data_IF_401487518344
#
_entry.id   IF_401487518344
#
_cell.length_a   1.000
_cell.length_b   1.000
_cell.length_c   1.000
_cell.angle_alpha   90.00
_cell.angle_beta   90.00
_cell.angle_gamma   90.00
#
_symmetry.space_group_name_H-M   'P 1'
#
loop_
_entity.id
_entity.type
_entity.pdbx_description
1 polymer ?
#
# COMPACT_ATOMS: atom_id res chain seq x y z
N UNK A 1 12.47 10.03 2.38
CA UNK A 1 10.95 10.22 2.61
C UNK A 1 10.73 11.55 2.60
N UNK A 2 9.39 11.87 1.82
CA UNK A 2 8.89 12.57 2.08
C UNK A 2 7.14 12.47 2.18
N UNK A 3 6.57 13.35 3.25
CA UNK A 3 4.88 13.10 3.38
C UNK A 3 4.13 13.73 3.12
N UNK A 4 3.11 13.54 2.58
CA UNK A 4 2.30 14.10 1.44
C UNK A 4 0.42 14.30 1.62
N UNK A 5 -0.09 15.24 1.99
CA UNK A 5 -1.22 15.43 2.07
C UNK A 5 -2.02 14.98 1.28
N UNK A 6 -3.70 14.56 1.43
CA UNK A 6 -4.62 13.92 0.38
C UNK A 6 -4.38 14.50 -0.64
N UNK A 7 -4.59 15.85 -0.90
CA UNK A 7 -4.39 16.41 -2.30
C UNK A 7 -2.97 15.64 -2.88
N UNK A 8 -2.01 15.97 -2.03
CA UNK A 8 -0.60 15.40 -3.36
C UNK A 8 -1.15 14.08 -3.58
N UNK A 9 -1.41 13.52 -2.56
CA UNK A 9 -1.65 11.98 -2.58
C UNK A 9 -2.07 11.91 -4.21
N UNK A 10 -3.80 12.48 -4.32
CA UNK A 10 -4.38 12.79 -5.24
C UNK A 10 -4.08 13.28 -6.33
N UNK A 11 -3.42 14.42 -6.06
CA UNK A 11 -2.26 14.75 -7.47
C UNK A 11 -1.52 13.81 -8.35
N UNK A 12 -0.77 13.46 -7.10
CA UNK A 12 0.24 12.56 -7.21
C UNK A 12 -0.29 11.15 -8.38
N UNK A 13 -1.63 10.45 -7.89
CA UNK A 13 -2.09 9.68 -8.15
C UNK A 13 -2.39 9.54 -10.01
N UNK A 14 -3.11 10.81 -9.86
CA UNK A 14 -3.53 11.71 -11.22
C UNK A 14 -2.85 11.54 -12.05
N UNK A 15 -1.35 12.18 -11.91
CA UNK A 15 -0.61 12.43 -12.84
C UNK A 15 0.33 11.08 -13.43
N UNK A 16 -0.10 10.13 -12.55
CA UNK A 16 0.42 8.26 -13.13
C UNK A 16 -0.96 7.31 -13.17
N UNK A 17 -1.99 8.08 -14.00
CA UNK A 17 -3.14 7.29 -14.38
C UNK A 17 -3.46 6.38 -13.35
N UNK A 18 -3.80 6.81 -11.83
CA UNK A 18 -4.11 5.78 -11.00
C UNK A 18 -5.66 6.43 -10.71
N UNK A 19 -6.68 5.99 -10.51
CA UNK A 19 -8.48 5.85 -10.12
C UNK A 19 -8.43 6.60 -8.92
N UNK A 20 -8.83 7.78 -8.50
CA UNK A 20 -8.91 8.45 -7.35
C UNK A 20 -10.73 8.92 -6.76
N UNK A 21 -11.50 9.11 -5.71
CA UNK A 21 -12.22 8.93 -5.67
C UNK A 21 -12.28 10.24 -5.46
N UNK A 22 -13.28 11.52 -5.71
CA UNK A 22 -12.81 13.15 -4.54
C UNK A 22 -13.12 13.17 -3.17
N UNK A 23 -13.64 12.26 -2.98
CA UNK A 23 -14.03 12.48 -1.49
C UNK A 23 -15.12 10.87 -0.94
N UNK A 24 -13.87 9.83 0.09
CA UNK A 24 -14.49 8.85 0.70
C UNK A 24 -15.83 9.10 1.92
N UNK A 25 -16.01 7.95 2.64
CA UNK A 25 -16.93 8.53 3.61
C UNK A 25 -16.53 9.37 4.63
N UNK A 26 -15.45 10.01 4.58
CA UNK A 26 -14.91 10.90 5.50
C UNK A 26 -14.81 12.54 4.91
N UNK A 27 -15.59 12.49 3.70
CA UNK A 27 -14.78 14.05 2.71
C UNK A 27 -13.89 13.92 2.18
N UNK A 28 -12.85 12.89 1.99
CA UNK A 28 -11.45 13.22 1.98
C UNK A 28 -10.79 12.11 0.41
N UNK A 29 -9.87 12.81 -0.44
CA UNK A 29 -9.39 11.76 -1.53
C UNK A 29 -9.13 10.38 -1.01
N UNK A 30 -9.47 9.54 -1.94
CA UNK A 30 -9.27 8.00 -1.62
C UNK A 30 -8.54 7.62 -2.50
N UNK A 31 -7.79 6.29 -3.09
CA UNK A 31 -8.09 5.13 -3.82
C UNK A 31 -9.00 5.05 -4.33
N UNK A 32 -9.40 4.26 -5.66
CA UNK A 32 -11.10 3.96 -6.18
C UNK A 32 -9.94 2.43 -6.79
N UNK A 33 -9.21 1.78 -5.97
CA UNK A 33 -8.59 0.72 -7.33
C UNK A 33 -10.04 -0.30 -7.00
N UNK A 34 -10.40 -0.51 -6.33
CA UNK A 34 -11.11 -2.03 -6.26
C UNK A 34 -12.34 -1.74 -7.48
N UNK A 35 -12.76 -0.66 -7.57
CA UNK A 35 -13.74 -1.06 -8.55
C UNK A 35 -13.39 -0.68 -9.99
N UNK A 36 -11.88 -0.50 -10.25
CA UNK A 36 -11.30 -0.37 -11.79
C UNK A 36 -10.67 -1.47 -11.84
N UNK A 37 -10.20 -2.46 -11.29
CA UNK A 37 -8.55 -2.95 -10.83
C UNK A 37 -9.48 -4.76 -10.14
N UNK A 38 -8.69 -5.59 -11.03
CA UNK A 38 -8.97 -7.33 -10.70
C UNK A 38 -7.87 -7.25 -9.30
N UNK A 39 -8.24 -7.92 -8.89
CA UNK A 39 -7.45 -8.52 -7.55
C UNK A 39 -7.06 -9.90 -7.51
N UNK A 40 -5.62 -9.62 -7.66
CA UNK A 40 -4.60 -11.39 -7.24
C UNK A 40 -4.76 -11.15 -5.68
N UNK A 41 -5.26 -12.17 -5.03
CA UNK A 41 -5.01 -12.20 -3.35
C UNK A 41 -3.74 -13.02 -3.28
N UNK A 42 -3.01 -12.39 -2.03
CA UNK A 42 -1.80 -12.79 -1.46
C UNK A 42 -2.22 -13.50 -0.19
N UNK A 43 -1.67 -14.29 0.25
CA UNK A 43 -1.99 -14.74 2.29
C UNK A 43 -1.07 -13.51 2.42
N UNK A 44 -1.74 -12.93 3.48
CA UNK A 44 -1.50 -12.35 4.82
C UNK A 44 -0.21 -12.94 5.81
N UNK A 45 0.99 -12.96 6.00
CA UNK A 45 1.27 -13.81 7.13
C UNK A 45 1.13 -13.23 8.53
N UNK A 46 0.76 -14.31 9.48
CA UNK A 46 0.51 -13.97 10.40
C UNK A 46 2.49 -14.08 11.45
N UNK A 47 2.63 -14.27 11.03
CA UNK A 47 3.98 -14.29 11.38
C UNK A 47 4.54 -12.79 11.20
N UNK A 48 5.37 -12.18 12.27
CA UNK A 48 6.06 -11.00 12.05
C UNK A 48 7.09 -10.42 11.42
N UNK A 49 8.01 -11.26 11.43
CA UNK A 49 9.00 -12.11 10.61
C UNK A 49 8.90 -12.21 8.59
N UNK A 50 7.61 -12.96 8.51
CA UNK A 50 7.23 -13.15 7.24
C UNK A 50 6.32 -11.62 6.47
N UNK A 51 5.82 -11.03 7.54
CA UNK A 51 5.27 -9.37 6.95
C UNK A 51 6.35 -8.84 6.48
N UNK A 52 7.75 -8.30 7.08
CA UNK A 52 8.26 -7.93 7.29
C UNK A 52 9.18 -8.63 5.71
N UNK A 53 9.15 -9.67 5.75
CA UNK A 53 9.66 -10.35 4.27
C UNK A 53 8.55 -9.84 2.75
N UNK A 54 7.02 -10.20 3.25
CA UNK A 54 6.23 -9.57 2.14
C UNK A 54 6.61 -8.14 1.69
N UNK A 55 6.97 -7.23 3.10
CA UNK A 55 7.38 -6.05 2.77
C UNK A 55 8.07 -5.65 1.60
N UNK A 56 9.44 -6.26 1.92
CA UNK A 56 10.30 -6.40 0.94
C UNK A 56 10.09 -6.77 -0.35
N UNK A 57 9.37 -7.77 -0.30
CA UNK A 57 9.17 -8.12 -1.53
C UNK A 57 8.22 -7.68 -2.44
N UNK A 58 7.30 -7.03 -1.95
CA UNK A 58 6.50 -6.12 -2.75
C UNK A 58 7.25 -4.83 -3.19
N UNK A 59 8.13 -4.22 -2.34
CA UNK A 59 8.95 -2.79 -2.18
C UNK A 59 9.72 -3.24 -3.62
N UNK A 60 10.40 -4.33 -3.28
CA UNK A 60 11.35 -4.74 -4.54
C UNK A 60 10.83 -4.56 -6.29
N UNK A 61 9.86 -5.49 -5.92
CA UNK A 61 9.05 -5.79 -7.03
C UNK A 61 8.24 -4.58 -7.61
N UNK A 62 7.57 -3.78 -6.89
CA UNK A 62 7.08 -2.59 -7.51
C UNK A 62 8.18 -1.54 -8.03
N UNK A 63 9.28 -1.81 -7.07
CA UNK A 63 10.82 -0.59 -7.43
C UNK A 63 11.23 -0.95 -9.18
N UNK A 64 10.63 -0.12 -9.81
CA UNK A 64 10.87 -0.12 -11.76
C UNK A 64 12.07 1.15 -11.57
N UNK A 65 12.80 1.65 -10.71
CA UNK A 65 14.01 2.40 -10.38
C UNK A 65 12.98 3.88 -10.59
N UNK A 66 11.87 4.05 -10.16
CA UNK A 66 10.99 5.22 -10.09
C UNK A 66 10.48 5.48 -8.38
N UNK A 67 9.92 6.38 -8.80
CA UNK A 67 8.76 6.67 -7.04
C UNK A 67 8.22 5.63 -6.71
N UNK A 68 7.71 5.40 -5.15
CA UNK A 68 7.08 5.05 -4.79
C UNK A 68 5.85 5.98 -4.09
N UNK A 69 4.61 5.31 -3.87
CA UNK A 69 3.92 6.30 -3.04
C UNK A 69 2.68 5.46 -1.83
N UNK A 70 3.10 5.54 -0.52
CA UNK A 70 2.64 4.98 -0.12
C UNK A 70 1.58 5.51 0.69
N UNK A 71 0.78 5.23 0.38
CA UNK A 71 -0.95 6.27 1.04
C UNK A 71 -1.60 5.00 2.35
N UNK A 72 -1.20 4.96 3.29
CA UNK A 72 -1.70 5.02 4.77
C UNK A 72 -3.15 5.46 4.30
N UNK A 73 -4.48 4.17 4.49
CA UNK A 73 -5.98 3.99 4.78
C UNK A 73 -6.24 4.29 5.82
N UNK A 74 -6.94 3.02 6.37
CA UNK A 74 -7.64 2.80 8.19
C UNK A 74 -6.27 2.77 9.08
N UNK A 75 -6.35 3.48 10.12
CA UNK A 75 -5.52 2.94 11.11
C UNK A 75 -5.81 3.57 12.25
N UNK A 76 -7.30 3.84 12.27
CA UNK A 76 -8.07 3.60 13.69
C UNK A 76 -9.08 2.57 14.31
N UNK A 77 -8.67 1.41 13.32
CA UNK A 77 -9.61 0.15 14.21
C UNK A 77 -8.36 -0.68 15.41
N UNK A 78 -9.76 -0.35 16.35
CA UNK A 78 -8.63 -0.79 17.80
C UNK A 78 -9.04 -2.65 17.79
N UNK A 79 -7.01 -2.75 17.77
CA UNK A 79 -6.56 -2.51 18.78
C UNK A 79 -5.28 -1.52 17.81
N UNK A 80 -5.36 -1.68 17.17
CA UNK A 80 -4.70 -1.89 16.06
C UNK A 80 -3.68 0.03 16.55
N UNK A 81 -4.49 0.94 16.66
CA UNK A 81 -4.55 2.23 17.08
C UNK A 81 -3.64 3.08 18.08
N UNK A 82 -2.65 1.92 18.70
CA UNK A 82 -1.87 2.33 20.22
C UNK A 82 -0.71 2.12 19.67
N UNK A 83 -0.63 2.06 18.05
CA UNK A 83 0.50 2.07 17.51
C UNK A 83 1.24 3.17 17.00
N UNK A 84 -0.54 4.37 17.04
CA UNK A 84 0.27 5.37 16.05
C UNK A 84 1.10 6.70 17.03
N UNK A 85 1.32 6.06 18.28
CA UNK A 85 2.53 7.61 18.58
C UNK A 85 3.85 6.69 18.28
N UNK A 86 3.93 5.76 18.06
CA UNK A 86 5.33 4.92 17.31
C UNK A 86 5.72 5.31 15.84
N UNK A 87 4.54 5.22 15.83
CA UNK A 87 4.61 5.65 13.95
C UNK A 87 4.71 7.03 13.86
N UNK A 88 4.47 8.09 14.70
CA UNK A 88 4.47 8.99 14.90
C UNK A 88 6.01 9.61 15.21
N UNK A 89 6.46 8.86 16.34
CA UNK A 89 8.04 9.40 15.99
C UNK A 89 8.70 8.93 15.26
N UNK A 90 8.49 7.57 14.40
CA UNK A 90 9.20 7.39 12.99
C UNK A 90 9.32 8.57 12.05
N UNK A 91 7.92 9.25 11.88
CA UNK A 91 7.59 10.33 11.11
C UNK A 91 8.61 11.63 11.33
N UNK A 92 8.74 11.79 12.42
CA UNK A 92 8.87 12.71 13.21
C UNK A 92 10.61 12.58 12.84
N UNK A 93 11.57 11.96 12.71
CA UNK A 93 12.66 11.47 12.48
C UNK A 93 13.25 12.08 11.11
N UNK A 94 11.98 11.97 10.13
CA UNK A 94 12.16 12.35 8.77
C UNK A 94 11.95 13.67 8.34
N UNK A 95 11.63 14.29 9.67
CA UNK A 95 11.33 15.87 9.75
C UNK A 95 9.39 16.16 9.32
N UNK A 96 8.47 15.33 9.46
CA UNK A 96 7.43 15.26 9.45
C UNK A 96 6.66 15.64 10.89
N UNK A 97 6.21 16.82 10.97
CA UNK A 97 5.12 16.96 12.23
C UNK A 97 3.68 16.60 11.96
N UNK A 98 3.47 16.95 11.18
CA UNK A 98 2.07 17.13 10.50
C UNK A 98 1.52 15.67 11.72
N UNK A 99 0.27 15.47 12.03
CA UNK A 99 -0.84 13.99 12.07
C UNK A 99 -0.69 12.89 11.10
N UNK A 100 -0.47 11.98 10.94
CA UNK A 100 -1.14 10.88 10.30
C UNK A 100 -2.34 11.49 9.02
N UNK A 101 -3.83 11.97 9.97
CA UNK A 101 -4.53 12.44 9.28
C UNK A 101 -4.53 13.53 8.29
N UNK A 102 -3.38 14.28 8.18
CA UNK A 102 -3.27 15.71 7.24
C UNK A 102 -2.35 15.14 6.64
N UNK A 103 -1.16 14.33 6.82
CA UNK A 103 0.05 13.79 5.34
C UNK A 103 -0.47 12.35 5.86
N UNK A 104 -0.92 11.24 5.18
CA UNK A 104 -1.25 10.04 4.98
C UNK A 104 -0.41 9.45 3.93
N UNK A 105 0.35 9.76 3.01
CA UNK A 105 0.84 9.78 1.83
C UNK A 105 2.66 9.87 2.06
N UNK A 106 3.31 8.76 1.91
CA UNK A 106 4.69 8.55 2.04
C UNK A 106 5.58 8.11 0.85
N UNK A 107 5.86 9.19 0.15
CA UNK A 107 6.65 9.42 -1.06
C UNK A 107 8.52 8.98 -1.04
N UNK A 108 8.58 7.85 -2.05
CA UNK A 108 9.83 7.22 -1.79
C UNK A 108 10.48 7.41 -3.09
N UNK A 109 11.75 7.85 -2.68
CA UNK A 109 12.30 8.13 -3.94
C UNK A 109 13.29 7.26 -4.18
N UNK A 110 13.94 7.29 -5.22
CA UNK A 110 14.84 6.02 -5.77
C UNK A 110 16.27 6.50 -4.81
N UNK A 111 16.97 4.99 -3.93
CA UNK A 111 17.61 5.27 -3.19
C UNK A 111 16.93 4.97 -1.52
N UNK A 112 15.86 4.67 -1.65
CA UNK A 112 14.90 5.23 0.00
C UNK A 112 14.57 3.87 0.30
N UNK A 113 14.33 2.91 -0.80
CA UNK A 113 13.68 1.54 -0.67
C UNK A 113 13.66 0.68 0.54
N UNK A 114 14.50 1.45 1.51
CA UNK A 114 14.46 0.90 2.67
C UNK A 114 13.44 1.15 3.77
N UNK A 115 13.39 2.64 2.90
CA UNK A 115 12.07 3.49 4.29
C UNK A 115 10.88 3.28 3.83
N UNK A 116 10.59 2.60 2.38
CA UNK A 116 9.43 1.87 1.92
C UNK A 116 9.44 0.89 2.20
N UNK A 117 9.84 -0.08 2.57
CA UNK A 117 9.86 -1.47 3.21
C UNK A 117 9.39 -1.22 5.23
N UNK A 118 9.91 0.03 5.44
CA UNK A 118 9.89 0.05 7.28
C UNK A 118 8.12 0.63 7.30
N UNK A 119 7.57 1.60 6.40
CA UNK A 119 6.42 1.94 5.94
C UNK A 119 5.56 0.87 5.63
N UNK A 120 5.88 0.11 5.23
CA UNK A 120 5.21 -1.26 4.58
C UNK A 120 4.66 -2.44 5.68
N UNK A 121 6.02 -2.51 6.30
CA UNK A 121 6.04 -3.54 7.43
C UNK A 121 5.18 -3.13 8.36
N UNK A 122 5.42 -1.72 9.03
CA UNK A 122 4.88 -1.24 9.92
C UNK A 122 2.98 -1.21 9.84
N UNK A 123 2.75 -0.89 8.67
CA UNK A 123 1.46 -1.13 8.01
C UNK A 123 1.03 -2.14 8.12
N UNK A 124 1.19 -3.56 7.76
CA UNK A 124 1.37 -5.22 7.85
C UNK A 124 1.40 -5.22 9.37
N UNK A 125 2.58 -4.92 10.67
CA UNK A 125 2.61 -5.52 11.57
C UNK A 125 1.37 -4.68 12.44
N UNK A 126 1.00 -3.39 12.01
CA UNK A 126 -0.27 -2.64 12.83
C UNK A 126 -1.59 -3.37 12.48
N UNK A 127 -1.57 -3.55 11.36
CA UNK A 127 -2.64 -3.95 11.14
C UNK A 127 -3.63 -2.53 10.70
N UNK A 128 -2.70 -1.83 9.65
CA UNK A 128 -3.22 -0.70 8.79
C UNK A 128 -3.83 -0.76 7.49
N UNK A 129 -4.53 -0.10 6.51
CA UNK A 129 -4.86 0.10 4.95
C UNK A 129 -3.19 0.47 4.75
N UNK A 130 -2.92 -0.02 3.67
CA UNK A 130 -2.06 0.73 3.27
C UNK A 130 -1.96 0.55 1.30
N UNK A 131 -2.04 1.39 0.65
CA UNK A 131 -1.84 1.31 -0.89
C UNK A 131 -0.57 1.52 -1.25
N UNK A 132 0.18 0.88 -2.06
CA UNK A 132 1.77 1.05 -2.17
C UNK A 132 1.24 1.15 -3.95
N UNK A 133 1.56 2.33 -4.96
CA UNK A 133 1.89 2.51 -6.29
C UNK A 133 2.77 2.88 -6.55
N UNK A 134 3.65 2.61 -7.86
CA UNK A 134 4.85 2.80 -8.44
C UNK A 134 4.14 3.68 -9.57
N UNK A 135 5.40 5.01 -9.96
CA UNK A 135 5.42 5.78 -10.43
C UNK A 135 5.58 4.92 -12.42
N UNK A 136 6.08 3.75 -12.49
CA UNK A 136 6.14 2.96 -13.33
C UNK A 136 5.68 1.37 -13.76
N UNK A 137 5.01 1.05 -12.51
CA UNK A 137 4.45 -0.05 -12.73
C UNK A 137 3.19 -0.20 -12.29
N UNK A 138 1.99 -0.37 -13.26
CA UNK A 138 0.48 -0.38 -13.32
C UNK A 138 -0.17 -1.36 -11.93
N UNK A 139 0.59 -2.43 -11.25
CA UNK A 139 -0.51 -3.05 -10.37
C UNK A 139 -0.46 -2.07 -9.23
N UNK A 140 -1.14 -1.87 -7.83
CA UNK A 140 -1.14 -1.65 -6.87
C UNK A 140 -1.18 -2.21 -5.84
N UNK A 141 -0.45 -2.39 -4.69
CA UNK A 141 -0.42 -3.65 -3.82
C UNK A 141 -1.15 -2.62 -2.92
N UNK A 142 -2.14 -3.74 -1.95
CA UNK A 142 -2.58 -3.02 -0.91
C UNK A 142 -2.57 -4.17 0.28
N UNK A 143 -2.51 -3.93 1.49
CA UNK A 143 -2.55 -4.53 2.96
C UNK A 143 -3.95 -3.50 3.49
N UNK A 144 -4.97 -4.91 3.97
CA UNK A 144 -6.14 -4.54 4.24
C UNK A 144 -5.42 -4.75 6.26
N UNK A 145 -6.11 -3.91 7.50
CA UNK A 145 -6.61 -3.79 8.54
C UNK A 145 -7.78 -5.28 9.14
N UNK A 146 -8.49 -5.52 7.53
CA UNK A 146 -8.65 -7.38 8.28
C UNK A 146 -7.78 -8.18 7.74
N UNK A 147 -6.75 -7.99 8.04
CA UNK A 147 -5.55 -9.29 7.61
C UNK A 147 -5.55 -10.06 6.32
N UNK A 148 -5.99 -8.91 5.38
CA UNK A 148 -5.74 -9.24 4.03
C UNK A 148 -4.95 -8.54 2.42
N UNK A 149 -4.32 -9.08 1.74
CA UNK A 149 -3.50 -8.75 1.07
C UNK A 149 -3.54 -9.08 -0.45
N UNK A 150 -3.38 -7.96 -1.57
CA UNK A 150 -3.57 -8.41 -2.80
C UNK A 150 -2.74 -7.34 -3.15
N UNK A 151 -2.58 -7.80 -4.66
CA UNK A 151 -1.97 -7.00 -6.06
C UNK A 151 -3.12 -6.80 -6.99
N UNK A 152 -3.96 -5.22 -6.86
CA UNK A 152 -4.71 -4.67 -7.86
C UNK A 152 -4.48 -4.66 -9.10
N UNK A 153 -4.79 -5.19 -10.21
CA UNK A 153 -4.15 -5.39 -11.82
C UNK A 153 -5.03 -4.77 -12.92
N UNK A 154 -4.98 -3.70 -13.43
CA UNK A 154 -5.60 -3.09 -14.54
C UNK A 154 -6.08 -4.09 -15.37
N UNK A 155 -7.27 -4.13 -16.32
CA UNK A 155 -7.82 -5.31 -16.88
C UNK A 155 -7.71 -5.89 -17.90
N UNK A 156 -6.56 -4.99 -18.90
CA UNK A 156 -5.54 -5.73 -19.67
C UNK A 156 -3.72 -6.54 -19.11
N UNK A 157 -3.76 -6.08 -17.69
CA UNK A 157 -2.44 -6.56 -17.41
C UNK A 157 -2.33 -7.99 -17.16
N UNK A 158 -1.62 -9.04 -17.44
CA UNK A 158 -0.98 -10.29 -17.37
C UNK A 158 -0.57 -10.36 -15.68
N UNK A 159 -1.37 -11.50 -15.01
CA UNK A 159 -1.02 -11.63 -13.42
C UNK A 159 0.42 -12.35 -13.31
N UNK A 160 0.57 -12.91 -14.34
CA UNK A 160 1.55 -14.40 -14.47
C UNK A 160 2.45 -13.92 -13.74
N UNK A 161 3.45 -12.18 -14.06
CA UNK A 161 4.47 -11.83 -13.14
C UNK A 161 4.70 -11.98 -11.71
N UNK A 162 3.07 -11.48 -11.46
CA UNK A 162 3.05 -11.51 -9.94
C UNK A 162 2.77 -12.95 -9.07
N UNK A 163 2.16 -13.87 -10.08
CA UNK A 163 2.32 -15.68 -9.53
C UNK A 163 3.61 -15.93 -9.57
N UNK A 164 4.48 -15.23 -10.53
CA UNK A 164 5.95 -15.90 -10.18
C UNK A 164 6.78 -15.47 -9.31
N UNK A 165 6.27 -14.40 -9.12
CA UNK A 165 7.32 -13.32 -8.30
C UNK A 165 7.38 -13.31 -6.43
N UNK A 166 5.68 -13.83 -6.30
CA UNK A 166 5.05 -14.07 -5.04
C UNK A 166 4.43 -15.47 -4.90
N UNK A 167 4.68 -16.33 -5.69
CA UNK A 167 4.40 -18.04 -5.69
C UNK A 167 4.09 -18.08 -4.13
N UNK A 168 4.97 -17.56 -3.55
CA UNK A 168 5.66 -18.37 -1.96
C UNK A 168 4.55 -17.76 -0.65
N UNK A 169 3.49 -16.80 -1.45
CA UNK A 169 2.74 -16.01 -1.08
C UNK A 169 1.29 -16.07 -1.59
N UNK A 170 1.11 -16.72 -2.20
CA UNK A 170 0.02 -17.23 -2.61
C UNK A 170 -0.72 -18.05 -1.62
N UNK A 171 -2.16 -17.92 -1.87
CA UNK A 171 -3.14 -19.26 -1.13
C UNK A 171 -3.26 -20.55 -1.54
N UNK A 172 -2.91 -21.47 -0.44
CA UNK A 172 -3.31 -22.59 -0.63
C UNK A 172 -4.31 -22.91 -1.90
N UNK A 173 -3.67 -23.29 -2.93
CA UNK A 173 -5.16 -23.77 -3.70
C UNK A 173 -4.96 -22.54 -5.38
N UNK A 174 -3.44 -22.30 -5.14
CA UNK A 174 -3.81 -21.13 -6.10
C UNK A 174 -4.53 -19.84 -6.41
N UNK A 175 -4.23 -18.86 -7.40
CA UNK A 175 -4.20 -17.67 -7.24
C UNK A 175 -6.03 -17.44 -7.62
N UNK A 176 -7.06 -17.07 -7.11
CA UNK A 176 -7.94 -16.57 -7.24
C UNK A 176 -8.02 -15.32 -7.76
N UNK A 177 -7.62 -14.78 -9.06
CA UNK A 177 -8.65 -13.51 -9.90
C UNK A 177 -9.71 -13.14 -9.72
N UNK A 178 -10.08 -13.10 -8.47
CA UNK A 178 -11.61 -12.46 -8.59
C UNK A 178 -11.73 -10.84 -8.93
N UNK A 179 -13.40 -10.94 -9.86
CA UNK A 179 -14.01 -9.05 -10.21
C UNK A 179 -14.01 -8.87 -8.43
N UNK A 180 -13.73 -7.94 -7.65
CA UNK A 180 -14.24 -7.37 -6.66
C UNK A 180 -15.44 -6.52 -6.88
N UNK A 181 -16.61 -7.84 -7.06
CA UNK A 181 -18.10 -6.84 -6.76
C UNK A 181 -18.52 -6.39 -5.33
N UNK A 182 -18.80 -4.65 -5.84
CA UNK A 182 -18.39 -3.90 -4.83
C UNK A 182 -19.70 -3.95 -3.72
#
# INVERSE_FOLDING_TARGET
MRCLSYSECEAWCRHHDYPVVEADHHGRPAPAIRKHFRAVKLSCPVDSGKKVGLARDVVKWLDGAGELLLWLGDWAVWPSSQHLPLFTRFREAFGEMRPLIEAPGHLIQRGELDDAVSVLATALLFIWDCHVFSAVRRPVFFCSHDEWSAFFVPPDFDPKPIHEAFSRWLPDGGAEVTSVDA
#
